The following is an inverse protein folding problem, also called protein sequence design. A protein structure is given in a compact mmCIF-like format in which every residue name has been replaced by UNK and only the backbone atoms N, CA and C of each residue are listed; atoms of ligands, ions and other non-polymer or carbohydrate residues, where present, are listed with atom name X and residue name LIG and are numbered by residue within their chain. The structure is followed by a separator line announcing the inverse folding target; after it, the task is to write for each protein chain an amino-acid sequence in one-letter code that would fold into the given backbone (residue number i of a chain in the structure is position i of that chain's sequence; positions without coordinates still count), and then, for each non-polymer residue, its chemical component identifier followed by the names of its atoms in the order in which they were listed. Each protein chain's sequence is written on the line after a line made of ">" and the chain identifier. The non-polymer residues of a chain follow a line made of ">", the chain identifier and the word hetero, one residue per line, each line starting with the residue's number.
data_IF_128086333838
#
_entry.id   IF_128086333838
#
_cell.length_a   1.000
_cell.length_b   1.000
_cell.length_c   1.000
_cell.angle_alpha   90.00
_cell.angle_beta   90.00
_cell.angle_gamma   90.00
#
_symmetry.space_group_name_H-M   'P 1'
#
loop_
_entity.id
_entity.type
_entity.pdbx_description
1 polymer ?
#
# COMPACT_ATOMS: atom_id res chain seq x y z
N UNK A 1 25.48 -17.05 1.56
CA UNK A 1 24.61 -16.02 2.47
C UNK A 1 23.73 -14.89 1.55
N UNK A 2 22.46 -15.44 1.24
CA UNK A 2 21.98 -14.50 0.18
C UNK A 2 21.30 -13.14 0.97
N UNK A 3 21.99 -12.53 0.30
CA UNK A 3 22.29 -10.84 0.30
C UNK A 3 20.58 -10.73 -0.10
N UNK A 4 19.43 -10.64 0.46
CA UNK A 4 18.53 -10.04 0.31
C UNK A 4 18.35 -8.52 0.50
N UNK A 5 18.78 -8.09 -1.28
CA UNK A 5 18.56 -6.60 -1.54
C UNK A 5 17.65 -6.24 -1.55
N UNK A 6 17.46 -5.38 -0.14
CA UNK A 6 16.17 -4.68 0.04
C UNK A 6 16.08 -4.18 -1.27
N UNK A 7 14.16 -3.94 -1.45
CA UNK A 7 14.56 -3.51 -2.99
C UNK A 7 14.28 -1.83 -2.53
N UNK A 8 14.76 -1.15 -3.37
CA UNK A 8 14.47 0.39 -2.66
C UNK A 8 13.57 1.08 -2.39
N UNK A 9 11.97 0.55 -2.88
CA UNK A 9 11.00 1.08 -2.47
C UNK A 9 10.36 0.67 -1.38
N UNK A 10 11.05 -0.21 -0.89
CA UNK A 10 11.19 -0.35 1.02
C UNK A 10 11.73 -0.13 1.85
N UNK A 11 12.89 0.79 1.39
CA UNK A 11 13.55 1.84 2.31
C UNK A 11 13.37 2.99 2.71
N UNK A 12 12.93 3.17 3.82
CA UNK A 12 12.76 4.57 4.31
C UNK A 12 14.22 5.40 4.56
N UNK A 13 13.36 6.34 4.44
CA UNK A 13 14.63 7.46 4.81
C UNK A 13 14.51 8.65 6.18
N UNK A 14 14.79 8.81 7.11
CA UNK A 14 14.65 9.58 7.98
C UNK A 14 15.94 10.47 7.93
N UNK A 15 15.55 11.77 7.93
CA UNK A 15 16.65 12.60 8.94
C UNK A 15 16.96 12.80 10.73
N UNK A 16 18.05 12.56 10.81
CA UNK A 16 18.11 12.10 12.18
C UNK A 16 19.18 13.34 12.74
N UNK A 17 19.20 14.05 13.78
CA UNK A 17 19.81 15.19 14.66
C UNK A 17 20.32 14.19 15.80
N UNK A 18 21.81 14.64 16.12
CA UNK A 18 22.49 13.25 16.94
C UNK A 18 22.87 14.29 17.72
N UNK A 19 23.02 14.20 18.85
CA UNK A 19 23.75 14.46 20.69
C UNK A 19 24.44 15.90 20.13
N UNK A 20 25.83 15.65 19.28
CA UNK A 20 26.58 16.95 18.40
C UNK A 20 25.61 18.19 18.16
N UNK A 21 24.61 18.09 17.96
CA UNK A 21 23.65 19.11 16.89
C UNK A 21 23.48 18.68 15.35
N UNK A 22 24.81 18.18 14.87
CA UNK A 22 24.63 17.46 13.40
C UNK A 22 23.06 16.81 13.08
N UNK A 23 23.27 16.81 12.20
CA UNK A 23 22.07 15.50 11.40
C UNK A 23 22.37 15.17 10.44
N UNK A 24 22.22 13.78 10.34
CA UNK A 24 22.53 13.03 8.97
C UNK A 24 21.49 12.28 8.57
N UNK A 25 21.43 11.85 7.41
CA UNK A 25 20.22 10.86 6.81
C UNK A 25 20.98 9.17 7.18
N UNK A 26 19.48 8.88 7.16
CA UNK A 26 19.63 7.50 7.85
C UNK A 26 18.68 6.64 7.01
N UNK A 27 18.96 5.52 6.66
CA UNK A 27 17.92 4.53 5.97
C UNK A 27 17.88 3.44 6.78
N UNK A 28 16.86 2.47 6.57
CA UNK A 28 16.01 1.66 6.88
C UNK A 28 14.81 0.77 6.37
N UNK A 29 14.45 -0.23 6.73
CA UNK A 29 13.07 -0.70 6.06
C UNK A 29 12.04 0.41 6.79
N UNK A 30 10.92 0.17 5.53
CA UNK A 30 9.51 1.08 6.03
C UNK A 30 8.71 0.67 7.30
N UNK A 31 8.93 -0.88 7.55
CA UNK A 31 8.56 -1.49 8.48
C UNK A 31 8.72 -1.25 10.22
N UNK A 32 9.96 -0.03 10.29
CA UNK A 32 10.55 0.46 11.21
C UNK A 32 9.72 1.64 11.69
N UNK A 33 9.19 2.07 12.47
CA UNK A 33 8.23 3.32 12.89
C UNK A 33 9.73 4.48 13.41
N UNK A 34 10.61 4.44 13.64
CA UNK A 34 11.77 5.12 13.98
C UNK A 34 12.61 4.60 13.94
N UNK A 35 14.01 5.25 13.84
CA UNK A 35 15.20 4.60 13.79
C UNK A 35 15.91 3.79 14.30
N UNK A 36 15.51 4.21 15.62
CA UNK A 36 16.27 3.48 16.99
C UNK A 36 15.78 1.50 16.55
N UNK A 37 14.81 1.98 16.97
CA UNK A 37 13.99 0.51 16.40
C UNK A 37 14.95 0.09 15.85
N UNK A 38 14.86 0.41 14.33
CA UNK A 38 15.57 -0.27 13.37
C UNK A 38 17.22 -0.19 13.69
N UNK A 39 17.95 -0.25 14.81
CA UNK A 39 18.89 -0.62 15.01
C UNK A 39 20.02 0.44 15.59
N UNK A 40 19.77 1.84 14.76
CA UNK A 40 20.59 2.90 14.70
C UNK A 40 21.25 3.33 15.58
N UNK A 41 21.13 2.83 16.93
CA UNK A 41 21.58 3.25 18.34
C UNK A 41 22.82 3.97 18.67
N UNK A 42 23.90 3.58 17.29
CA UNK A 42 24.73 4.49 17.09
C UNK A 42 25.41 5.02 16.28
N UNK A 43 25.60 6.26 15.69
CA UNK A 43 25.75 6.95 14.27
C UNK A 43 27.22 7.51 14.86
N UNK A 44 27.60 7.50 13.58
CA UNK A 44 28.60 8.19 13.22
C UNK A 44 28.56 9.29 12.73
N UNK A 45 28.72 10.64 13.22
CA UNK A 45 28.94 12.10 12.81
C UNK A 45 29.90 12.28 11.67
N UNK A 46 29.19 12.25 10.61
CA UNK A 46 30.01 12.66 9.22
C UNK A 46 30.61 13.90 9.58
N UNK A 47 30.30 15.14 9.95
CA UNK A 47 30.74 16.48 10.28
C UNK A 47 32.02 16.63 11.18
N UNK A 48 31.70 15.95 12.69
CA UNK A 48 32.84 15.98 13.68
C UNK A 48 33.50 14.58 13.86
N UNK A 49 33.46 13.42 13.34
CA UNK A 49 33.45 12.02 13.13
C UNK A 49 34.05 11.54 14.70
N UNK A 50 32.96 11.85 15.44
CA UNK A 50 32.54 11.32 16.53
C UNK A 50 31.40 10.34 16.33
N UNK A 51 31.97 8.60 16.60
CA UNK A 51 31.53 7.96 16.70
C UNK A 51 30.00 7.40 18.12
N UNK A 52 29.38 6.52 17.64
CA UNK A 52 28.12 6.21 18.96
C UNK A 52 27.60 7.61 19.43
N UNK A 53 27.47 8.26 18.47
CA UNK A 53 26.19 9.77 18.54
C UNK A 53 24.50 9.24 18.78
N UNK A 54 24.12 9.47 19.63
CA UNK A 54 23.10 9.40 20.28
C UNK A 54 21.93 9.88 19.93
N UNK A 55 20.77 9.86 18.70
CA UNK A 55 19.87 10.51 17.90
C UNK A 55 18.83 11.24 18.87
N UNK A 56 19.09 12.21 18.59
CA UNK A 56 18.19 13.28 19.93
C UNK A 56 16.70 13.75 19.40
N UNK A 57 16.86 13.72 18.05
CA UNK A 57 15.61 13.90 17.15
C UNK A 57 15.24 12.96 15.74
N UNK A 58 14.55 12.77 15.66
CA UNK A 58 14.20 12.31 14.03
C UNK A 58 13.25 12.45 13.51
N UNK A 59 13.31 12.90 11.70
CA UNK A 59 11.93 13.30 11.17
C UNK A 59 11.93 12.21 9.85
N UNK A 60 11.00 11.43 9.53
CA UNK A 60 11.05 10.93 8.18
C UNK A 60 10.79 11.90 7.37
N UNK A 61 11.57 11.65 5.92
CA UNK A 61 11.80 12.02 4.43
C UNK A 61 11.14 11.71 3.63
N UNK A 62 10.92 10.00 3.25
CA UNK A 62 9.75 8.68 2.87
C UNK A 62 10.44 8.90 2.04
N UNK A 63 9.92 7.45 0.96
CA UNK A 63 10.85 6.33 0.53
C UNK A 63 11.39 6.24 -0.40
N UNK A 64 12.68 6.38 -0.41
CA UNK A 64 14.00 5.92 -1.14
C UNK A 64 13.81 6.16 -2.74
N UNK A 65 12.72 5.34 -3.03
CA UNK A 65 12.10 4.96 -4.49
C UNK A 65 10.35 4.96 -3.66
N UNK A 66 10.00 5.65 -5.12
CA UNK A 66 8.47 5.61 -5.49
C UNK A 66 7.92 3.80 -5.07
N UNK A 67 7.38 3.18 -4.65
CA UNK A 67 6.59 2.09 -4.81
C UNK A 67 6.45 1.57 -6.41
N UNK A 68 6.82 0.48 -6.58
CA UNK A 68 6.60 -0.12 -7.87
C UNK A 68 5.14 0.28 -8.05
N UNK A 69 4.27 1.02 -9.19
CA UNK A 69 2.92 1.06 -9.03
C UNK A 69 2.62 -0.14 -9.11
N UNK A 70 1.90 -0.77 -8.27
CA UNK A 70 0.97 -1.73 -7.87
C UNK A 70 0.15 -2.26 -9.18
N UNK A 71 0.88 -3.13 -9.70
CA UNK A 71 0.66 -3.39 -11.21
C UNK A 71 -1.01 -3.45 -11.14
N UNK A 72 -2.44 -3.40 -11.72
CA UNK A 72 -3.15 -3.31 -10.78
C UNK A 72 -3.78 -4.73 -11.20
N UNK A 73 -4.00 -5.35 -10.27
CA UNK A 73 -4.79 -7.02 -11.32
C UNK A 73 -5.33 -6.86 -12.13
N UNK A 74 -5.79 -7.46 -13.13
CA UNK A 74 -6.61 -7.34 -14.29
C UNK A 74 -8.09 -7.03 -14.00
N UNK A 75 -8.39 -6.39 -14.52
CA UNK A 75 -10.25 -5.77 -14.00
C UNK A 75 -10.66 -7.97 -14.59
N UNK A 76 -11.15 -7.83 -13.48
CA UNK A 76 -11.95 -9.35 -13.30
C UNK A 76 -13.08 -9.67 -14.69
N UNK A 77 -13.02 -10.19 -15.64
CA UNK A 77 -13.42 -10.40 -16.45
C UNK A 77 -14.89 -10.41 -16.81
N UNK A 78 -15.25 -9.31 -18.01
CA UNK A 78 -16.69 -8.45 -17.85
C UNK A 78 -17.65 -9.86 -17.35
N UNK A 79 -18.68 -9.74 -16.90
CA UNK A 79 -19.89 -10.62 -16.35
C UNK A 79 -20.24 -11.07 -18.04
N UNK A 80 -20.59 -12.52 -17.88
CA UNK A 80 -20.97 -13.58 -19.19
C UNK A 80 -22.05 -12.64 -19.74
N UNK A 81 -22.12 -11.97 -20.95
CA UNK A 81 -23.58 -11.52 -21.47
C UNK A 81 -24.74 -12.25 -21.32
N UNK A 82 -25.75 -12.45 -20.76
CA UNK A 82 -26.67 -13.40 -20.74
C UNK A 82 -27.31 -13.58 -22.43
N UNK A 83 -27.53 -15.22 -22.60
CA UNK A 83 -27.78 -15.40 -24.08
C UNK A 83 -28.60 -15.18 -24.20
N UNK A 84 -29.26 -15.58 -25.50
CA UNK A 84 -31.14 -15.23 -26.27
C UNK A 84 -32.08 -15.38 -25.35
N UNK A 85 -31.21 -17.65 -25.54
CA UNK A 85 -32.30 -18.15 -24.34
C UNK A 85 -32.52 -17.88 -22.80
N UNK A 86 -31.03 -17.01 -21.82
CA UNK A 86 -31.32 -16.77 -20.91
C UNK A 86 -32.10 -15.24 -20.65
N UNK A 87 -32.19 -14.47 -21.95
CA UNK A 87 -33.22 -13.18 -21.62
C UNK A 87 -34.41 -13.75 -22.23
N UNK A 88 -35.13 -14.92 -22.89
CA UNK A 88 -36.08 -14.85 -23.24
C UNK A 88 -36.93 -15.90 -21.95
N UNK A 89 -36.16 -16.65 -21.09
CA UNK A 89 -36.84 -17.17 -19.98
C UNK A 89 -37.01 -16.23 -19.28
N UNK A 90 -36.02 -15.36 -19.12
CA UNK A 90 -36.26 -14.41 -18.18
C UNK A 90 -37.54 -13.31 -18.22
N UNK A 91 -37.73 -13.06 -19.82
CA UNK A 91 -39.14 -12.28 -20.43
C UNK A 91 -40.63 -12.88 -20.08
N UNK A 92 -40.34 -14.58 -19.75
CA UNK A 92 -41.24 -15.32 -19.91
C UNK A 92 -41.88 -15.13 -18.52
N UNK A 93 -41.20 -15.01 -17.72
CA UNK A 93 -41.26 -15.65 -16.12
C UNK A 93 -41.41 -13.76 -15.60
N UNK A 94 -41.72 -12.58 -16.25
CA UNK A 94 -41.55 -11.74 -15.83
C UNK A 94 -43.11 -10.95 -16.72
N UNK A 95 -43.32 -11.90 -17.39
CA UNK A 95 -44.72 -11.67 -18.73
C UNK A 95 -45.61 -12.01 -17.33
N UNK A 96 -45.58 -13.57 -17.11
CA UNK A 96 -46.62 -14.15 -15.90
C UNK A 96 -46.75 -13.52 -14.36
N UNK A 97 -45.76 -13.13 -13.98
CA UNK A 97 -45.74 -12.42 -13.04
C UNK A 97 -46.26 -10.64 -13.35
N UNK A 98 -46.32 -10.23 -14.29
CA UNK A 98 -47.13 -9.27 -15.07
C UNK A 98 -48.82 -9.13 -14.76
N UNK A 99 -48.65 -10.38 -15.84
CA UNK A 99 -50.42 -10.80 -15.69
C UNK A 99 -50.89 -11.37 -14.43
N UNK A 100 -50.49 -11.75 -13.37
CA UNK A 100 -50.72 -12.24 -12.40
C UNK A 100 -50.98 -11.05 -11.60
N UNK A 101 -50.08 -9.89 -11.40
CA UNK A 101 -50.37 -8.41 -10.78
C UNK A 101 -51.47 -7.40 -11.51
N UNK A 102 -51.79 -7.97 -12.75
CA UNK A 102 -52.74 -6.88 -13.46
C UNK A 102 -53.54 -7.69 -12.90
N UNK A 103 -54.11 -9.06 -12.78
CA UNK A 103 -55.77 -9.60 -12.43
C UNK A 103 -55.62 -9.31 -10.65
N UNK A 104 -54.85 -9.03 -10.16
CA UNK A 104 -54.77 -8.78 -8.46
C UNK A 104 -55.13 -7.19 -8.16
N UNK A 105 -55.39 -6.11 -9.95
CA UNK A 105 -55.08 -5.19 -10.08
C UNK A 105 -56.74 -4.71 -9.90
N UNK A 106 -57.42 -5.33 -11.04
CA UNK A 106 -58.44 -5.46 -11.62
C UNK A 106 -59.73 -6.60 -11.19
N UNK A 107 -59.24 -7.02 -9.94
CA UNK A 107 -60.20 -7.64 -9.41
C UNK A 107 -60.46 -6.75 -7.85
#
# INVERSE_FOLDING_TARGET
>A
MQSFKKADHEIMRWRVRLYCGHIIETEAHYTYTDPLSAGANGRRCTECGEDRQTIVAFEPIGLRCEPPEATEPPPPPPPKKPTRADLERRVKTLEKENERLRAKLSG
#
